data_IF_287514770243
#
_entry.id   IF_287514770243
#
_cell.length_a   1.000
_cell.length_b   1.000
_cell.length_c   1.000
_cell.angle_alpha   90.00
_cell.angle_beta   90.00
_cell.angle_gamma   90.00
#
_symmetry.space_group_name_H-M   'P 1'
#
loop_
_entity.id
_entity.type
_entity.pdbx_description
1 polymer ?
#
# COMPACT_ATOMS: atom_id res chain seq x y z
N UNK A 1 -29.12 97.40 45.75
CA UNK A 1 -28.07 97.42 46.14
C UNK A 1 -27.50 96.22 45.44
N UNK A 2 -27.44 95.56 44.00
CA UNK A 2 -27.56 94.94 43.24
C UNK A 2 -26.28 94.21 43.42
N UNK A 3 -26.70 92.75 44.03
CA UNK A 3 -25.58 91.27 44.13
C UNK A 3 -25.33 90.90 43.41
N UNK A 4 -24.67 91.47 42.49
CA UNK A 4 -24.03 90.27 41.39
C UNK A 4 -23.17 89.89 42.02
N UNK A 5 -22.97 88.74 41.28
CA UNK A 5 -22.13 87.59 41.16
C UNK A 5 -21.04 87.50 40.59
N UNK A 6 -20.05 89.04 40.27
CA UNK A 6 -18.91 89.39 39.58
C UNK A 6 -18.17 88.21 39.60
N UNK A 7 -17.20 88.03 39.07
CA UNK A 7 -15.82 87.40 38.94
C UNK A 7 -15.09 88.59 39.45
N UNK A 8 -14.01 88.60 40.64
CA UNK A 8 -13.44 89.53 40.75
C UNK A 8 -12.33 89.93 39.38
N UNK A 9 -12.26 91.18 38.95
CA UNK A 9 -11.35 91.51 38.13
C UNK A 9 -9.99 92.23 38.52
N UNK A 10 -9.80 91.59 39.89
CA UNK A 10 -8.39 91.73 40.91
C UNK A 10 -7.57 90.73 40.77
N UNK A 11 -6.52 90.20 39.99
CA UNK A 11 -5.84 88.76 39.84
C UNK A 11 -5.66 88.09 41.35
N UNK A 12 -6.37 87.00 41.25
CA UNK A 12 -6.25 85.83 42.79
C UNK A 12 -4.77 85.88 42.68
N UNK A 13 -4.07 86.32 43.56
CA UNK A 13 -2.83 86.30 44.35
C UNK A 13 -1.73 88.05 43.33
N UNK A 14 -2.89 88.77 43.91
CA UNK A 14 -1.32 90.28 44.43
C UNK A 14 -1.20 90.00 45.80
N UNK A 15 -0.25 89.28 46.14
CA UNK A 15 0.79 89.91 47.58
C UNK A 15 0.94 91.20 47.68
N UNK A 16 -0.03 92.48 47.60
CA UNK A 16 0.56 93.94 47.90
C UNK A 16 -1.03 93.96 49.47
N UNK A 17 0.33 94.25 50.52
CA UNK A 17 -0.14 95.13 51.26
C UNK A 17 -1.71 95.03 51.97
N UNK A 18 -1.55 93.25 52.73
CA UNK A 18 -1.92 92.72 53.82
C UNK A 18 -3.52 92.33 53.65
N UNK A 19 -4.25 92.79 52.43
CA UNK A 19 -5.22 92.75 52.31
C UNK A 19 -5.92 91.36 51.10
N UNK A 20 -6.52 90.61 51.90
CA UNK A 20 -6.85 88.87 50.82
C UNK A 20 -8.25 89.45 50.41
N UNK A 21 -8.25 89.15 49.20
CA UNK A 21 -9.36 89.04 48.19
C UNK A 21 -9.96 87.92 48.03
N UNK A 22 -10.69 87.73 48.58
CA UNK A 22 -11.65 86.20 48.72
C UNK A 22 -13.22 86.53 47.64
N UNK A 23 -12.98 85.59 46.80
CA UNK A 23 -14.00 85.90 45.70
C UNK A 23 -15.27 85.17 46.48
N UNK A 24 -16.21 85.61 45.66
CA UNK A 24 -17.91 85.65 46.84
C UNK A 24 -18.29 84.10 46.79
N UNK A 25 -18.72 83.89 47.96
CA UNK A 25 -19.23 82.35 47.76
C UNK A 25 -20.32 82.43 46.59
N UNK A 26 -20.88 83.19 46.08
CA UNK A 26 -22.21 83.11 44.79
C UNK A 26 -21.54 82.83 43.71
N UNK A 27 -20.20 82.80 43.60
CA UNK A 27 -19.33 83.17 42.30
C UNK A 27 -18.39 81.84 42.07
N UNK A 28 -18.24 81.47 43.31
CA UNK A 28 -17.50 79.88 43.80
C UNK A 28 -18.18 78.97 42.98
N UNK A 29 -20.10 79.02 43.93
CA UNK A 29 -20.59 78.11 43.76
C UNK A 29 -21.31 77.73 42.48
N UNK A 30 -21.28 79.34 41.11
CA UNK A 30 -22.18 79.27 40.15
C UNK A 30 -20.71 78.86 39.30
N UNK A 31 -19.28 78.72 39.26
CA UNK A 31 -18.03 78.60 38.65
C UNK A 31 -18.53 76.69 38.28
N UNK A 32 -18.29 76.08 39.89
CA UNK A 32 -18.09 75.05 40.40
C UNK A 32 -19.55 73.89 39.82
N UNK A 33 -21.07 74.77 39.45
CA UNK A 33 -21.57 74.54 38.74
C UNK A 33 -21.74 74.26 37.44
N UNK A 34 -21.07 74.97 36.81
CA UNK A 34 -20.91 75.39 35.33
C UNK A 34 -19.66 74.52 35.04
N UNK A 35 -18.82 73.92 35.99
CA UNK A 35 -17.77 72.93 35.47
C UNK A 35 -18.20 71.74 35.24
N UNK A 36 -19.26 71.89 36.50
CA UNK A 36 -19.19 70.32 36.82
C UNK A 36 -20.62 69.65 35.86
N UNK A 37 -21.70 71.40 35.16
CA UNK A 37 -22.32 70.33 33.58
C UNK A 37 -21.24 70.19 32.31
N UNK A 38 -20.63 71.41 32.69
CA UNK A 38 -19.64 70.86 31.34
C UNK A 38 -18.74 69.32 31.03
N UNK A 39 -18.06 69.07 32.61
CA UNK A 39 -17.49 67.85 32.51
C UNK A 39 -18.53 66.38 32.31
N UNK A 40 -19.83 66.23 32.85
CA UNK A 40 -21.09 65.67 32.53
C UNK A 40 -21.48 66.25 31.10
N UNK A 41 -21.42 66.97 30.32
CA UNK A 41 -21.66 66.74 29.05
C UNK A 41 -20.30 66.76 27.98
N UNK A 42 -19.15 66.55 28.45
CA UNK A 42 -18.11 66.54 27.64
C UNK A 42 -17.84 64.76 27.69
N UNK A 43 -17.08 64.07 26.61
CA UNK A 43 -16.75 63.28 26.25
C UNK A 43 -15.28 62.91 26.50
N UNK A 44 -14.38 64.23 26.33
CA UNK A 44 -13.30 63.76 27.10
C UNK A 44 -12.66 62.71 28.18
N UNK A 45 -12.95 61.84 27.90
CA UNK A 45 -12.38 60.95 28.50
C UNK A 45 -11.47 59.93 27.67
N UNK A 46 -10.35 59.25 28.83
CA UNK A 46 -9.77 58.20 27.86
C UNK A 46 -10.37 56.93 27.57
N UNK A 47 -9.73 56.42 26.34
CA UNK A 47 -10.59 55.07 25.53
C UNK A 47 -10.17 53.89 26.30
N UNK A 48 -10.42 52.74 26.61
CA UNK A 48 -10.53 51.58 27.37
C UNK A 48 -9.75 51.12 26.52
N UNK A 49 -8.51 50.38 27.55
CA UNK A 49 -7.86 49.63 26.90
C UNK A 49 -8.04 48.17 28.19
N UNK A 50 -6.96 46.72 27.27
CA UNK A 50 -7.21 46.08 28.50
C UNK A 50 -6.92 46.21 29.27
N UNK A 51 -6.39 46.96 29.85
CA UNK A 51 -5.53 47.09 31.27
C UNK A 51 -6.11 48.18 32.27
N UNK A 52 -6.91 49.33 31.49
CA UNK A 52 -7.36 50.63 31.99
C UNK A 52 -8.96 50.81 31.73
N UNK A 53 -9.47 51.34 32.45
CA UNK A 53 -10.69 51.44 32.32
C UNK A 53 -10.78 53.12 31.24
N UNK A 54 -11.74 53.33 30.46
CA UNK A 54 -12.40 54.53 29.70
C UNK A 54 -13.43 54.26 28.90
N UNK A 55 -14.05 54.76 27.83
CA UNK A 55 -15.09 54.75 26.93
C UNK A 55 -14.64 53.91 25.83
N UNK A 56 -15.47 53.37 25.04
CA UNK A 56 -15.69 52.28 23.55
C UNK A 56 -16.60 52.47 23.19
N UNK A 57 -15.94 52.15 21.49
CA UNK A 57 -17.19 52.42 20.47
C UNK A 57 -17.79 51.43 20.03
N UNK A 58 -18.75 51.13 19.95
CA UNK A 58 -19.21 49.43 19.90
C UNK A 58 -19.65 49.00 18.10
N UNK A 59 -19.28 47.94 18.01
CA UNK A 59 -19.39 47.42 16.35
C UNK A 59 -20.23 46.00 16.62
N UNK A 60 -21.03 45.93 15.49
CA UNK A 60 -22.14 44.64 15.05
C UNK A 60 -21.18 43.74 14.55
N UNK A 61 -20.30 44.51 13.22
CA UNK A 61 -19.59 43.91 12.38
C UNK A 61 -19.02 42.35 12.94
N UNK A 62 -18.90 41.09 12.28
CA UNK A 62 -17.86 40.06 12.75
C UNK A 62 -17.09 39.50 11.60
N UNK A 63 -16.30 40.64 11.29
CA UNK A 63 -15.11 40.86 10.06
C UNK A 63 -15.07 42.06 10.14
N UNK A 64 -14.68 42.85 11.10
CA UNK A 64 -13.79 43.99 11.53
C UNK A 64 -12.59 43.70 11.97
N UNK A 65 -11.54 44.51 11.33
CA UNK A 65 -10.08 44.50 11.95
C UNK A 65 -9.58 45.89 12.72
N UNK A 66 -10.39 46.36 12.98
CA UNK A 66 -10.67 47.51 14.01
C UNK A 66 -10.27 46.92 15.09
N UNK A 67 -8.87 47.66 15.80
CA UNK A 67 -8.80 47.21 17.57
C UNK A 67 -9.29 48.07 18.08
N UNK A 68 -9.83 49.91 17.66
CA UNK A 68 -10.16 50.44 18.67
C UNK A 68 -11.95 50.68 19.06
N UNK A 69 -12.83 49.21 17.98
CA UNK A 69 -14.22 49.21 18.40
C UNK A 69 -13.75 47.80 19.23
N UNK A 70 -14.74 47.86 20.27
CA UNK A 70 -15.70 46.61 20.80
C UNK A 70 -16.54 45.55 20.41
N UNK A 71 -16.70 44.71 20.46
CA UNK A 71 -18.02 43.66 19.32
C UNK A 71 -19.16 43.47 20.30
N UNK A 72 -20.45 43.81 20.00
CA UNK A 72 -21.33 43.50 20.71
C UNK A 72 -21.81 42.03 20.94
N UNK A 73 -23.24 42.06 21.68
CA UNK A 73 -23.71 40.61 21.84
C UNK A 73 -24.36 40.41 20.54
N UNK A 74 -24.64 41.07 19.49
CA UNK A 74 -25.34 40.86 18.22
C UNK A 74 -23.89 40.19 17.24
N UNK A 75 -22.73 40.84 17.23
CA UNK A 75 -21.63 40.62 16.26
C UNK A 75 -21.48 39.16 17.29
N UNK A 76 -21.33 38.68 18.85
CA UNK A 76 -20.96 37.43 19.02
C UNK A 76 -21.82 36.63 19.14
N UNK A 77 -23.07 36.90 18.78
CA UNK A 77 -23.95 36.00 18.54
C UNK A 77 -24.22 35.36 17.08
N UNK A 78 -23.87 36.55 16.18
CA UNK A 78 -23.93 35.74 14.74
C UNK A 78 -22.80 35.37 14.20
N UNK A 79 -21.03 35.56 14.96
CA UNK A 79 -20.18 34.43 14.99
C UNK A 79 -20.54 32.73 15.17
N UNK A 80 -21.06 32.78 16.56
CA UNK A 80 -21.15 31.45 16.86
C UNK A 80 -22.36 30.77 16.12
N UNK A 81 -23.48 31.65 15.77
CA UNK A 81 -24.85 30.54 14.82
C UNK A 81 -24.16 30.14 14.11
N UNK A 82 -23.15 31.12 13.21
CA UNK A 82 -22.11 31.12 11.95
C UNK A 82 -21.33 29.42 12.09
N UNK A 83 -20.45 29.81 13.20
CA UNK A 83 -19.95 28.26 13.31
C UNK A 83 -20.58 27.54 13.49
N UNK A 84 -21.96 27.31 14.38
CA UNK A 84 -22.54 26.06 15.21
C UNK A 84 -23.02 25.70 13.39
N UNK A 85 -23.41 26.62 12.17
CA UNK A 85 -23.69 26.03 11.29
C UNK A 85 -22.63 25.31 10.59
N UNK A 86 -21.49 25.91 10.49
CA UNK A 86 -20.40 25.20 10.00
C UNK A 86 -20.04 23.97 10.60
N UNK A 87 -20.33 23.80 11.96
CA UNK A 87 -20.15 22.49 12.77
C UNK A 87 -21.02 21.25 11.96
N UNK A 88 -22.20 22.10 12.54
CA UNK A 88 -23.34 20.86 11.48
C UNK A 88 -23.08 21.06 9.90
N UNK A 89 -22.74 21.31 8.65
CA UNK A 89 -22.05 21.23 7.53
C UNK A 89 -21.01 20.17 7.89
N UNK A 90 -20.23 20.06 8.02
CA UNK A 90 -19.32 19.48 8.21
C UNK A 90 -19.96 17.56 8.85
N UNK A 91 -19.84 18.21 10.22
CA UNK A 91 -21.26 16.56 9.90
C UNK A 91 -22.13 16.01 9.41
N UNK A 92 -22.88 16.64 8.81
CA UNK A 92 -23.63 16.18 7.22
C UNK A 92 -22.85 15.81 6.24
N UNK A 93 -21.15 16.50 5.98
CA UNK A 93 -20.80 15.73 5.00
C UNK A 93 -20.24 15.07 5.43
N UNK A 94 -19.89 14.46 6.45
CA UNK A 94 -19.40 13.18 7.25
C UNK A 94 -20.27 12.34 7.44
N UNK A 95 -21.25 12.09 7.76
CA UNK A 95 -22.45 11.36 7.53
C UNK A 95 -22.87 10.78 6.06
N UNK A 96 -22.44 12.34 5.08
CA UNK A 96 -22.92 11.80 3.81
C UNK A 96 -21.79 10.68 3.38
N UNK A 97 -20.76 10.92 3.50
CA UNK A 97 -19.32 10.42 2.75
C UNK A 97 -19.36 9.41 3.56
N UNK A 98 -19.76 8.60 5.51
CA UNK A 98 -20.27 6.86 5.79
C UNK A 98 -21.00 6.44 5.04
N UNK A 99 -21.94 6.79 4.94
CA UNK A 99 -22.71 6.45 3.69
C UNK A 99 -23.31 6.16 2.67
N UNK A 100 -21.97 7.32 1.75
CA UNK A 100 -21.88 6.49 0.30
C UNK A 100 -20.52 5.37 0.39
N UNK A 101 -19.71 5.60 1.39
CA UNK A 101 -18.69 4.28 1.83
C UNK A 101 -19.26 2.97 2.54
N UNK A 102 -20.76 2.90 2.67
CA UNK A 102 -20.86 1.95 3.50
C UNK A 102 -21.07 0.68 2.45
N UNK A 103 -19.70 -0.63 2.89
CA UNK A 103 -20.20 -1.67 1.67
C UNK A 103 -21.42 -2.52 1.65
N UNK A 104 -22.09 -2.44 2.98
CA UNK A 104 -22.87 -3.06 3.56
C UNK A 104 -24.21 -2.53 3.02
N UNK A 105 -24.21 -1.55 2.40
CA UNK A 105 -25.36 -1.12 0.91
C UNK A 105 -24.76 -0.95 -0.21
N UNK A 106 -24.19 -1.45 -0.40
CA UNK A 106 -23.47 -1.52 -1.78
C UNK A 106 -24.75 -2.89 -2.75
N UNK A 107 -25.75 -2.26 -3.20
CA UNK A 107 -26.80 -3.33 -3.57
C UNK A 107 -27.71 -4.54 -2.57
N UNK A 108 -27.80 -3.51 -1.48
CA UNK A 108 -28.73 -3.49 -0.24
C UNK A 108 -29.81 -3.87 -0.67
N UNK A 109 -30.47 -3.02 -1.89
CA UNK A 109 -32.04 -3.04 -2.44
C UNK A 109 -32.19 -3.42 -3.57
N UNK A 110 -31.15 -4.43 -3.57
CA UNK A 110 -31.29 -5.86 -4.71
C UNK A 110 -31.89 -6.81 -4.02
N UNK A 111 -33.34 -7.50 -4.30
CA UNK A 111 -33.76 -8.53 -3.64
C UNK A 111 -33.44 -9.78 -4.09
N UNK A 112 -33.22 -10.34 -5.46
CA UNK A 112 -32.65 -11.54 -5.92
C UNK A 112 -31.13 -11.05 -6.41
N UNK A 113 -30.00 -11.15 -5.37
CA UNK A 113 -28.88 -10.93 -5.96
C UNK A 113 -28.20 -11.79 -6.62
N UNK A 114 -28.25 -13.07 -6.45
CA UNK A 114 -28.18 -14.00 -7.12
C UNK A 114 -28.99 -13.97 -8.97
N UNK A 115 -29.63 -13.25 -9.27
CA UNK A 115 -30.11 -13.16 -10.15
C UNK A 115 -30.10 -11.95 -11.27
N UNK A 116 -29.89 -11.04 -10.27
CA UNK A 116 -29.10 -9.90 -10.87
C UNK A 116 -27.29 -9.90 -11.78
N UNK A 117 -27.07 -10.54 -10.77
CA UNK A 117 -25.41 -10.82 -11.41
C UNK A 117 -25.65 -11.55 -12.67
N UNK A 118 -26.62 -12.51 -12.42
CA UNK A 118 -26.37 -13.76 -13.95
C UNK A 118 -27.06 -12.50 -15.11
N UNK A 119 -28.13 -11.73 -15.00
CA UNK A 119 -28.83 -11.14 -15.47
C UNK A 119 -28.18 -10.14 -16.55
N UNK A 120 -27.12 -9.12 -16.05
CA UNK A 120 -26.11 -8.46 -16.44
C UNK A 120 -24.58 -9.23 -16.60
N UNK A 121 -24.89 -10.17 -16.70
CA UNK A 121 -23.44 -11.43 -17.44
C UNK A 121 -22.13 -10.92 -16.18
N UNK A 122 -22.59 -10.86 -15.31
CA UNK A 122 -21.25 -10.33 -14.21
C UNK A 122 -20.98 -12.68 -13.39
N UNK A 123 -19.98 -12.04 -12.91
CA UNK A 123 -19.11 -13.77 -12.49
C UNK A 123 -19.67 -13.58 -10.70
N UNK A 124 -20.09 -14.50 -10.35
CA UNK A 124 -20.00 -14.83 -8.61
C UNK A 124 -18.32 -14.46 -8.04
N UNK A 125 -18.69 -13.68 -7.12
CA UNK A 125 -17.42 -13.43 -6.57
C UNK A 125 -16.51 -14.74 -6.25
N UNK A 126 -14.79 -14.82 -6.34
CA UNK A 126 -14.33 -15.79 -6.26
C UNK A 126 -13.62 -16.09 -7.73
N UNK A 127 -14.78 -16.24 -8.88
CA UNK A 127 -14.91 -16.58 -10.13
C UNK A 127 -14.17 -15.46 -10.76
N UNK A 128 -13.01 -15.30 -10.94
CA UNK A 128 -11.89 -13.79 -11.64
C UNK A 128 -11.84 -14.48 -12.84
N UNK A 129 -12.36 -15.47 -13.46
CA UNK A 129 -12.25 -15.01 -15.21
C UNK A 129 -13.19 -14.35 -15.97
N UNK A 130 -12.42 -13.26 -16.61
CA UNK A 130 -13.76 -12.25 -17.48
C UNK A 130 -14.31 -13.30 -18.32
N UNK A 131 -15.44 -13.18 -18.17
CA UNK A 131 -16.36 -13.53 -19.33
C UNK A 131 -16.07 -13.23 -20.68
N UNK A 132 -15.03 -13.60 -21.29
CA UNK A 132 -14.56 -13.55 -23.11
C UNK A 132 -13.29 -13.75 -23.00
N UNK A 133 -12.50 -13.33 -22.15
CA UNK A 133 -11.13 -13.72 -21.67
C UNK A 133 -10.06 -14.31 -21.46
N UNK A 134 -10.74 -15.13 -21.13
CA UNK A 134 -9.82 -17.14 -20.42
C UNK A 134 -10.71 -17.65 -21.23
N UNK A 135 -9.55 -18.41 -21.94
CA UNK A 135 -10.31 -20.02 -22.25
C UNK A 135 -10.42 -20.59 -20.89
N UNK A 136 -11.51 -21.58 -21.07
CA UNK A 136 -12.35 -22.25 -19.98
C UNK A 136 -11.64 -23.34 -19.63
N UNK A 137 -11.31 -23.95 -18.78
CA UNK A 137 -10.33 -25.01 -18.61
C UNK A 137 -10.77 -26.13 -19.54
N UNK A 138 -11.77 -26.51 -20.36
CA UNK A 138 -11.74 -27.50 -21.47
C UNK A 138 -10.89 -26.31 -23.03
N UNK A 139 -11.26 -25.78 -22.90
CA UNK A 139 -10.72 -25.10 -23.97
C UNK A 139 -8.91 -25.11 -23.71
N UNK A 140 -8.27 -24.96 -22.50
CA UNK A 140 -7.14 -24.82 -21.97
C UNK A 140 -6.28 -26.32 -22.16
N UNK A 141 -7.16 -27.05 -21.25
CA UNK A 141 -7.04 -28.46 -21.72
C UNK A 141 -6.96 -29.38 -23.19
N UNK A 142 -7.63 -28.62 -23.99
CA UNK A 142 -7.73 -29.25 -25.42
C UNK A 142 -6.80 -28.37 -26.12
N UNK A 143 -6.21 -27.31 -25.49
CA UNK A 143 -4.91 -26.62 -26.29
C UNK A 143 -3.56 -26.82 -26.13
N UNK A 144 -3.24 -27.29 -24.32
CA UNK A 144 -2.48 -27.84 -24.03
C UNK A 144 -2.01 -29.20 -24.02
N UNK A 145 -1.16 -29.66 -24.47
CA UNK A 145 -0.69 -31.15 -24.23
C UNK A 145 -0.33 -31.28 -22.27
N UNK A 146 -0.30 -32.82 -21.58
CA UNK A 146 -0.39 -33.14 -20.94
C UNK A 146 1.10 -32.77 -20.18
N UNK A 147 1.66 -32.46 -18.87
CA UNK A 147 2.43 -32.42 -18.73
C UNK A 147 3.69 -33.67 -18.52
N UNK A 148 4.70 -32.95 -19.00
CA UNK A 148 5.77 -34.21 -19.20
C UNK A 148 6.40 -34.54 -17.64
N UNK A 149 6.90 -35.46 -17.45
CA UNK A 149 7.39 -35.71 -16.02
C UNK A 149 9.01 -35.92 -15.77
N UNK A 150 9.59 -36.02 -15.29
CA UNK A 150 11.19 -36.34 -15.03
C UNK A 150 11.53 -36.46 -13.87
N UNK A 151 12.50 -37.37 -14.22
CA UNK A 151 13.94 -37.58 -13.21
C UNK A 151 15.00 -37.13 -13.01
N UNK A 152 15.55 -35.81 -12.80
CA UNK A 152 16.61 -35.20 -13.17
C UNK A 152 18.17 -35.52 -12.11
N UNK A 153 18.18 -37.13 -12.28
CA UNK A 153 19.64 -37.64 -11.48
C UNK A 153 20.63 -38.09 -12.77
N UNK A 154 21.74 -38.35 -11.81
CA UNK A 154 22.47 -39.05 -13.05
C UNK A 154 22.44 -40.53 -13.64
N UNK A 155 21.37 -41.50 -12.62
CA UNK A 155 20.53 -42.12 -13.45
C UNK A 155 18.88 -41.73 -13.39
N UNK A 156 18.47 -41.29 -14.34
CA UNK A 156 17.51 -40.41 -15.19
C UNK A 156 16.35 -40.76 -15.70
N UNK A 157 15.37 -40.07 -15.74
CA UNK A 157 14.62 -40.37 -16.69
C UNK A 157 13.46 -39.16 -17.06
N UNK A 158 13.13 -38.96 -18.87
CA UNK A 158 11.93 -38.07 -18.59
C UNK A 158 10.48 -38.95 -19.49
N UNK A 159 9.51 -38.43 -19.27
CA UNK A 159 8.46 -39.07 -19.94
C UNK A 159 7.47 -37.91 -20.68
N UNK A 160 7.08 -38.17 -21.60
CA UNK A 160 6.02 -37.47 -22.31
C UNK A 160 4.61 -37.27 -21.96
N UNK A 161 3.83 -36.50 -21.38
CA UNK A 161 2.57 -36.63 -20.88
C UNK A 161 1.69 -37.31 -21.61
N UNK A 162 2.25 -36.54 -22.99
CA UNK A 162 0.79 -36.78 -23.99
C UNK A 162 0.78 -38.33 -24.37
N UNK A 163 2.20 -38.55 -24.96
CA UNK A 163 2.25 -39.93 -25.45
C UNK A 163 2.62 -41.36 -24.64
N UNK A 164 3.03 -41.37 -23.74
CA UNK A 164 3.76 -41.85 -22.61
C UNK A 164 5.11 -42.59 -22.70
N UNK A 165 5.60 -42.07 -23.71
CA UNK A 165 7.16 -42.07 -24.34
C UNK A 165 7.84 -41.99 -23.32
N UNK A 166 8.94 -42.76 -22.81
CA UNK A 166 9.85 -42.37 -21.89
C UNK A 166 11.05 -42.83 -22.66
N UNK A 167 12.18 -41.55 -22.21
CA UNK A 167 13.45 -41.53 -22.13
C UNK A 167 14.19 -41.88 -21.10
N UNK A 168 15.36 -42.78 -20.83
CA UNK A 168 15.72 -43.05 -19.31
C UNK A 168 17.58 -43.30 -20.04
N UNK A 169 18.04 -42.43 -18.47
CA UNK A 169 19.68 -42.77 -19.14
C UNK A 169 20.16 -43.85 -17.90
N UNK A 170 21.25 -43.88 -18.10
CA UNK A 170 22.02 -44.92 -16.81
C UNK A 170 22.84 -44.98 -17.10
N UNK A 171 24.21 -44.31 -15.89
CA UNK A 171 25.76 -45.19 -15.83
C UNK A 171 26.24 -46.37 -15.02
N UNK A 172 26.40 -47.52 -15.44
CA UNK A 172 26.84 -48.47 -15.19
C UNK A 172 27.68 -48.49 -14.71
N UNK A 173 28.63 -49.54 -14.03
CA UNK A 173 29.50 -49.78 -13.05
C UNK A 173 30.80 -49.67 -13.60
N UNK A 174 31.81 -49.39 -12.93
CA UNK A 174 33.36 -49.52 -13.89
C UNK A 174 33.61 -50.98 -14.04
N UNK A 175 34.16 -51.80 -14.85
CA UNK A 175 34.30 -52.80 -14.97
C UNK A 175 35.80 -52.81 -15.56
N UNK A 176 36.98 -54.30 -15.13
CA UNK A 176 37.95 -54.27 -15.13
C UNK A 176 38.48 -55.50 -15.83
N UNK A 177 37.24 -55.97 -16.44
CA UNK A 177 37.74 -56.76 -17.13
C UNK A 177 36.44 -57.41 -18.02
N UNK A 178 36.40 -58.24 -19.54
CA UNK A 178 35.55 -58.89 -19.97
C UNK A 178 34.67 -59.59 -19.78
N UNK A 179 33.12 -59.37 -19.88
CA UNK A 179 32.14 -59.61 -19.31
C UNK A 179 30.56 -59.00 -19.22
N UNK A 180 29.24 -59.54 -18.53
CA UNK A 180 28.57 -59.21 -18.73
C UNK A 180 28.10 -58.15 -17.66
N UNK A 181 27.28 -57.09 -17.29
CA UNK A 181 27.00 -56.20 -16.75
C UNK A 181 25.99 -55.64 -16.75
N UNK A 182 24.88 -55.90 -15.82
CA UNK A 182 23.09 -55.94 -15.95
C UNK A 182 22.76 -54.29 -15.59
N UNK A 183 22.15 -53.79 -15.87
CA UNK A 183 21.80 -51.78 -16.05
C UNK A 183 20.44 -52.19 -15.67
N UNK A 184 19.71 -51.86 -14.35
CA UNK A 184 18.67 -51.66 -14.12
C UNK A 184 18.19 -50.09 -14.65
N UNK A 185 16.78 -49.92 -15.34
CA UNK A 185 16.25 -48.80 -15.66
C UNK A 185 16.00 -48.17 -14.71
N UNK A 186 16.25 -46.96 -14.32
CA UNK A 186 15.13 -45.91 -12.76
C UNK A 186 14.00 -46.16 -13.28
N UNK A 187 12.89 -46.27 -14.08
CA UNK A 187 12.13 -46.39 -14.15
C UNK A 187 11.63 -47.47 -15.14
N UNK A 188 10.34 -48.97 -14.44
CA UNK A 188 9.89 -49.42 -15.49
C UNK A 188 9.39 -49.31 -16.64
N UNK A 189 9.86 -49.54 -17.90
CA UNK A 189 9.34 -49.26 -18.97
C UNK A 189 7.55 -49.95 -18.82
N UNK A 190 6.36 -49.36 -18.74
CA UNK A 190 4.67 -50.12 -18.53
C UNK A 190 4.86 -51.23 -19.27
N UNK A 191 5.24 -50.96 -20.95
CA UNK A 191 4.86 -51.42 -21.94
C UNK A 191 5.82 -52.78 -22.42
N UNK A 192 7.11 -52.02 -22.95
CA UNK A 192 8.18 -52.14 -23.95
C UNK A 192 9.17 -51.11 -24.18
N UNK A 193 10.53 -51.77 -24.29
CA UNK A 193 11.68 -51.05 -24.64
C UNK A 193 11.74 -50.87 -26.19
N UNK A 194 11.55 -49.89 -27.06
CA UNK A 194 11.97 -49.86 -28.18
C UNK A 194 13.60 -49.92 -28.92
N UNK A 195 14.09 -49.20 -27.72
CA UNK A 195 15.87 -49.36 -28.39
C UNK A 195 16.57 -48.58 -27.19
N UNK A 196 17.73 -49.61 -27.47
CA UNK A 196 18.68 -49.06 -26.42
C UNK A 196 19.98 -48.71 -27.15
N UNK A 197 20.38 -47.76 -26.64
CA UNK A 197 21.98 -46.93 -27.10
C UNK A 197 23.25 -47.14 -25.88
N UNK A 198 23.95 -47.89 -26.57
CA UNK A 198 25.15 -48.02 -25.33
C UNK A 198 26.51 -47.61 -25.91
N UNK A 199 27.24 -46.76 -25.16
CA UNK A 199 28.36 -45.91 -25.33
C UNK A 199 29.02 -46.15 -24.26
N UNK A 200 30.66 -46.63 -24.74
CA UNK A 200 32.22 -46.47 -23.46
C UNK A 200 32.37 -45.25 -23.36
N UNK A 201 32.27 -45.50 -21.86
CA UNK A 201 33.18 -44.08 -21.30
C UNK A 201 34.83 -44.78 -20.35
N UNK A 202 35.78 -44.66 -21.03
CA UNK A 202 36.81 -44.60 -20.92
C UNK A 202 37.59 -44.13 -19.47
N UNK A 203 37.63 -44.64 -18.58
CA UNK A 203 38.14 -43.70 -17.37
C UNK A 203 40.03 -44.19 -17.51
N UNK A 204 40.29 -43.44 -18.69
CA UNK A 204 41.85 -43.88 -18.33
C UNK A 204 42.37 -42.14 -19.22
N UNK A 205 42.96 -41.27 -18.20
CA UNK A 205 43.57 -40.00 -18.90
C UNK A 205 44.18 -39.74 -19.75
N UNK A 206 45.46 -41.00 -20.23
CA UNK A 206 46.85 -40.68 -20.82
C UNK A 206 46.93 -41.63 -22.02
N UNK A 207 45.88 -42.42 -22.30
CA UNK A 207 46.31 -43.93 -23.50
C UNK A 207 45.12 -43.74 -24.21
N UNK A 208 45.00 -43.23 -25.37
CA UNK A 208 43.76 -42.88 -26.21
C UNK A 208 44.06 -44.20 -27.03
N UNK A 209 45.21 -44.97 -26.96
CA UNK A 209 45.25 -45.98 -28.21
C UNK A 209 44.64 -47.59 -27.81
N UNK A 210 44.13 -47.20 -26.52
CA UNK A 210 43.27 -48.10 -25.89
C UNK A 210 42.01 -48.55 -26.00
N UNK A 211 41.23 -47.57 -26.96
CA UNK A 211 40.22 -47.34 -27.63
C UNK A 211 39.43 -48.71 -27.93
N UNK A 212 39.41 -49.94 -27.80
CA UNK A 212 39.61 -51.23 -28.68
C UNK A 212 38.47 -51.98 -27.66
N UNK A 213 38.29 -51.65 -26.55
CA UNK A 213 36.70 -51.63 -25.59
C UNK A 213 35.47 -51.20 -25.77
N UNK A 214 34.63 -52.07 -26.16
CA UNK A 214 33.42 -51.49 -26.38
C UNK A 214 32.31 -52.41 -25.69
N UNK A 215 30.99 -51.31 -25.19
CA UNK A 215 30.16 -52.08 -24.40
C UNK A 215 28.99 -52.69 -25.54
N UNK A 216 28.58 -53.30 -25.71
CA UNK A 216 27.12 -53.99 -26.75
C UNK A 216 26.02 -54.42 -25.80
N UNK A 217 25.25 -54.28 -26.17
CA UNK A 217 23.49 -54.55 -25.74
C UNK A 217 23.47 -55.98 -26.36
N UNK A 218 23.77 -56.86 -25.58
CA UNK A 218 23.03 -58.40 -25.76
C UNK A 218 21.66 -58.61 -25.53
N UNK A 219 20.80 -57.89 -24.64
CA UNK A 219 19.84 -58.62 -24.32
C UNK A 219 18.60 -57.99 -23.96
N UNK A 220 18.01 -57.18 -23.22
CA UNK A 220 16.99 -56.59 -22.08
C UNK A 220 15.38 -56.94 -22.03
N UNK A 221 14.53 -56.53 -21.28
CA UNK A 221 13.21 -56.42 -20.58
C UNK A 221 13.14 -55.09 -20.39
N UNK A 222 11.68 -54.61 -19.68
CA UNK A 222 11.02 -53.26 -19.65
C UNK A 222 12.15 -52.75 -17.98
N UNK A 223 12.54 -53.46 -17.56
CA UNK A 223 13.42 -53.17 -16.15
C UNK A 223 14.98 -53.33 -16.32
N UNK A 224 15.50 -53.59 -17.00
CA UNK A 224 16.98 -53.76 -17.42
C UNK A 224 17.03 -53.80 -18.75
N UNK A 225 18.73 -53.54 -19.17
CA UNK A 225 19.25 -54.21 -20.33
C UNK A 225 20.49 -54.90 -19.75
N UNK A 226 21.16 -56.11 -20.38
CA UNK A 226 22.18 -56.59 -20.08
C UNK A 226 23.18 -56.32 -21.18
N UNK A 227 24.34 -55.75 -20.75
CA UNK A 227 25.55 -54.96 -22.02
C UNK A 227 26.91 -55.80 -21.30
N UNK A 228 27.78 -56.53 -22.59
CA UNK A 228 28.68 -57.33 -22.33
C UNK A 228 29.87 -56.09 -23.14
N UNK A 229 30.55 -55.72 -21.85
CA UNK A 229 32.31 -55.33 -22.36
C UNK A 229 32.78 -56.82 -23.36
N UNK A 230 33.27 -56.35 -24.34
CA UNK A 230 33.96 -57.35 -25.59
C UNK A 230 35.13 -56.01 -25.49
N UNK A 231 36.54 -57.15 -24.55
CA UNK A 231 37.87 -56.94 -25.06
C UNK A 231 38.35 -57.10 -26.65
N UNK A 232 39.82 -56.28 -27.33
CA UNK A 232 40.03 -56.76 -28.49
C UNK A 232 41.08 -57.55 -28.55
N UNK A 233 41.79 -57.39 -27.33
CA UNK A 233 43.09 -57.78 -26.94
C UNK A 233 43.25 -58.68 -25.60
N UNK A 234 44.26 -59.57 -25.93
CA UNK A 234 44.60 -60.37 -24.73
C UNK A 234 45.30 -59.89 -23.76
N UNK A 235 44.73 -59.21 -22.47
CA UNK A 235 45.16 -59.21 -20.76
C UNK A 235 46.31 -58.53 -20.53
N UNK A 236 46.40 -57.70 -21.16
CA UNK A 236 47.92 -56.79 -20.68
C UNK A 236 47.51 -55.41 -20.08
N UNK A 237 46.56 -55.17 -20.76
CA UNK A 237 46.12 -53.53 -19.70
C UNK A 237 45.11 -53.33 -18.81
N UNK A 238 44.71 -53.21 -17.62
CA UNK A 238 43.43 -52.88 -16.96
C UNK A 238 42.47 -52.16 -17.14
N UNK A 239 41.60 -52.71 -18.01
CA UNK A 239 40.81 -51.69 -18.60
C UNK A 239 40.00 -50.91 -17.68
N UNK A 240 39.56 -49.82 -17.85
CA UNK A 240 38.83 -48.99 -16.92
C UNK A 240 37.34 -48.10 -17.76
N UNK A 241 36.55 -49.21 -18.18
CA UNK A 241 35.38 -49.18 -18.92
C UNK A 241 34.07 -48.89 -18.33
N UNK A 242 33.24 -47.77 -18.12
CA UNK A 242 31.57 -47.61 -18.00
C UNK A 242 30.58 -47.61 -18.95
N UNK A 243 29.96 -48.25 -18.85
CA UNK A 243 28.90 -48.45 -20.01
C UNK A 243 28.16 -47.33 -19.86
N UNK A 244 27.49 -46.10 -20.75
CA UNK A 244 26.55 -45.21 -20.31
C UNK A 244 25.55 -45.57 -21.12
N UNK A 245 24.09 -46.08 -20.93
CA UNK A 245 22.74 -46.92 -21.74
C UNK A 245 21.99 -45.21 -21.60
N UNK A 246 21.48 -45.30 -23.15
CA UNK A 246 20.01 -44.74 -23.08
C UNK A 246 19.36 -45.29 -23.99
N UNK A 247 17.86 -45.39 -23.10
CA UNK A 247 16.73 -46.36 -23.60
C UNK A 247 15.64 -45.46 -23.91
N UNK A 248 14.91 -45.87 -24.84
CA UNK A 248 13.66 -44.92 -25.74
C UNK A 248 12.51 -46.63 -24.76
N UNK A 249 11.28 -46.22 -24.55
CA UNK A 249 10.20 -47.19 -24.54
C UNK A 249 8.96 -46.16 -24.21
N UNK A 250 7.95 -47.28 -23.98
CA UNK A 250 6.69 -46.96 -23.00
C UNK A 250 6.14 -47.81 -22.99
#
# INVERSE_FOLDING_TARGET
>A
MSNECNKSDVPVCAESDGFIVVPSPCYIKNSIKESMKEHAQSRDHPEATLREKGFVILSNSVNNDDETYAATSKAVKTAYDLANIANQNAANANNNANARLAKDQNGADIPEKAEFVKNIGAQPAGNYAIKGDSYTKSESDARYGSKNTAEKSVNGWWQCGDTGVIHQWVQGEQQLSEGTQIITFPRIFPNQVLAIYVSTKINHPTNLNLANDWFQVINWDTEKCWVYLQETEPAASVVNSTPFIFAVGY
#
